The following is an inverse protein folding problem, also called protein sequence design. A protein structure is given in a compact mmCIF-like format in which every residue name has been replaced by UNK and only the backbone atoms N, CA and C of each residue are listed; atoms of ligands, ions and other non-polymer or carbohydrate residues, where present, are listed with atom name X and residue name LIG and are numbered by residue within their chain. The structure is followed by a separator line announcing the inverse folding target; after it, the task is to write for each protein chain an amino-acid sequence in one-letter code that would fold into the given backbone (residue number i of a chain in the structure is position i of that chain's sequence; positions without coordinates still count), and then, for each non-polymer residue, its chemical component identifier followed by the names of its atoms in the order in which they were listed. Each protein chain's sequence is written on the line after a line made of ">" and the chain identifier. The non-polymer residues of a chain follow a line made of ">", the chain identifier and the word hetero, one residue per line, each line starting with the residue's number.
data_IF_158799747562
#
_entry.id   IF_158799747562
#
_cell.length_a   1.000
_cell.length_b   1.000
_cell.length_c   1.000
_cell.angle_alpha   90.00
_cell.angle_beta   90.00
_cell.angle_gamma   90.00
#
_symmetry.space_group_name_H-M   'P 1'
#
loop_
_entity.id
_entity.type
_entity.pdbx_description
1 polymer ?
#
# COMPACT_ATOMS: atom_id res chain seq x y z
N UNK A 1 3.06 -0.67 54.64
CA UNK A 1 3.18 -1.63 53.30
C UNK A 1 4.79 -1.44 52.48
N UNK A 2 5.18 -2.61 52.31
CA UNK A 2 6.25 -2.84 50.92
C UNK A 2 5.30 -2.61 49.10
N UNK A 3 6.33 -2.34 48.17
CA UNK A 3 7.51 -2.73 47.53
C UNK A 3 8.06 -1.60 47.21
N UNK A 4 9.05 -0.70 47.43
CA UNK A 4 10.78 -1.04 46.60
C UNK A 4 10.48 -2.00 45.35
N UNK A 5 11.38 -0.88 44.56
CA UNK A 5 11.78 -0.97 43.05
C UNK A 5 13.26 0.19 43.43
N UNK A 6 14.52 -0.59 44.10
CA UNK A 6 15.61 -0.44 43.85
C UNK A 6 15.86 -1.13 42.07
N UNK A 7 17.07 0.20 41.00
CA UNK A 7 17.73 -1.09 40.32
C UNK A 7 18.52 0.19 39.96
N UNK A 8 19.76 0.01 39.18
CA UNK A 8 20.51 1.19 38.61
C UNK A 8 21.24 0.65 37.44
N UNK A 9 21.21 1.16 35.94
CA UNK A 9 21.11 0.57 34.74
C UNK A 9 21.39 2.09 33.79
N UNK A 10 21.74 2.60 32.49
CA UNK A 10 22.76 1.69 31.78
C UNK A 10 23.02 2.46 31.05
N UNK A 11 24.35 3.22 30.78
CA UNK A 11 24.60 4.37 29.85
C UNK A 11 24.98 3.64 28.59
N UNK A 12 24.46 3.39 27.74
CA UNK A 12 24.71 2.20 26.96
C UNK A 12 23.69 1.90 25.95
N UNK A 13 22.26 2.31 25.86
CA UNK A 13 20.83 1.92 24.54
C UNK A 13 20.65 3.51 24.24
N UNK A 14 21.39 3.42 23.04
CA UNK A 14 20.23 4.72 22.15
C UNK A 14 18.78 3.92 22.44
N UNK A 15 17.56 4.29 22.53
CA UNK A 15 16.17 4.08 23.28
C UNK A 15 16.01 4.33 21.38
N UNK A 16 15.41 3.28 20.57
CA UNK A 16 14.93 3.18 19.36
C UNK A 16 14.18 4.17 19.48
N UNK A 17 14.25 5.53 18.41
CA UNK A 17 12.94 6.82 18.76
C UNK A 17 12.04 6.00 17.93
N UNK A 18 10.94 6.38 18.96
CA UNK A 18 9.24 5.87 18.71
C UNK A 18 9.23 6.79 17.83
N UNK A 19 9.38 7.15 16.80
CA UNK A 19 8.78 7.57 15.55
C UNK A 19 7.46 7.48 15.35
N UNK A 20 6.62 8.39 16.15
CA UNK A 20 5.38 9.27 15.67
C UNK A 20 4.42 7.63 15.02
N UNK A 21 4.46 7.16 16.09
CA UNK A 21 2.91 5.94 15.72
C UNK A 21 1.79 6.45 15.51
N UNK A 22 1.50 7.46 14.88
CA UNK A 22 0.45 8.06 13.98
C UNK A 22 0.07 6.92 13.72
N UNK A 23 -0.87 6.21 14.05
CA UNK A 23 -2.30 5.45 13.93
C UNK A 23 -3.00 6.27 13.09
N UNK A 24 -2.34 6.50 12.20
CA UNK A 24 -3.31 6.59 10.61
C UNK A 24 -3.55 5.55 10.40
N UNK A 25 -4.66 4.84 10.51
CA UNK A 25 -6.03 3.75 10.34
C UNK A 25 -5.80 3.90 8.71
N UNK A 26 -4.38 3.17 7.91
CA UNK A 26 -3.90 2.98 6.65
C UNK A 26 -5.20 1.73 6.66
N UNK A 27 -6.15 1.97 6.51
CA UNK A 27 -7.26 0.84 5.82
C UNK A 27 -6.62 0.56 4.48
N UNK A 28 -5.67 -0.92 4.68
CA UNK A 28 -5.35 -1.65 3.42
C UNK A 28 -6.84 -2.24 2.63
N UNK A 29 -6.79 -1.35 1.69
CA UNK A 29 -7.66 -1.56 0.30
C UNK A 29 -7.48 -2.50 -0.23
N UNK A 30 -8.01 -4.10 -0.11
CA UNK A 30 -7.99 -4.88 -0.98
C UNK A 30 -8.60 -4.63 -2.47
N UNK A 31 -7.90 -4.68 -3.18
CA UNK A 31 -8.36 -4.15 -4.73
C UNK A 31 -8.44 -5.61 -6.01
N UNK A 32 -9.56 -6.01 -6.22
CA UNK A 32 -9.19 -6.69 -7.78
C UNK A 32 -9.16 -5.97 -8.67
N UNK A 33 -7.96 -5.80 -9.38
CA UNK A 33 -7.45 -5.52 -10.73
C UNK A 33 -7.94 -6.67 -11.84
N UNK A 34 -8.69 -6.09 -12.98
CA UNK A 34 -8.79 -6.72 -14.38
C UNK A 34 -8.39 -5.37 -15.57
N UNK A 35 -8.55 -6.49 -16.80
CA UNK A 35 -8.09 -5.17 -17.87
C UNK A 35 -9.99 -5.18 -17.99
N UNK A 36 -9.74 -4.08 -18.43
CA UNK A 36 -11.46 -3.53 -18.66
C UNK A 36 -11.08 -3.46 -20.28
N UNK A 37 -10.22 -2.92 -20.97
CA UNK A 37 -10.47 -2.33 -22.35
C UNK A 37 -8.67 -2.24 -22.10
N UNK A 38 -8.01 -2.20 -23.63
CA UNK A 38 -6.56 -1.87 -23.55
C UNK A 38 -5.93 -0.88 -22.37
N UNK A 39 -5.05 -0.77 -21.80
CA UNK A 39 -4.35 -0.47 -21.26
C UNK A 39 -3.59 0.68 -21.79
N UNK A 40 -4.24 1.95 -21.69
CA UNK A 40 -3.90 3.16 -22.41
C UNK A 40 -2.19 3.27 -21.93
N UNK A 41 -1.65 3.27 -20.40
CA UNK A 41 -0.67 4.09 -20.12
C UNK A 41 0.19 3.01 -19.06
N UNK A 42 0.15 1.91 -19.34
CA UNK A 42 1.20 1.09 -18.31
C UNK A 42 1.78 2.11 -17.15
N UNK A 43 2.86 2.49 -17.78
CA UNK A 43 4.33 3.91 -16.68
C UNK A 43 3.10 4.56 -15.92
N UNK A 44 1.88 4.83 -16.50
CA UNK A 44 0.83 5.98 -15.29
C UNK A 44 0.63 4.97 -14.45
N UNK A 45 -0.11 3.98 -14.73
CA UNK A 45 -0.67 2.66 -14.30
C UNK A 45 0.21 2.13 -12.88
N UNK A 46 1.65 1.84 -13.70
CA UNK A 46 2.34 1.90 -12.33
C UNK A 46 2.63 2.79 -11.53
N UNK A 47 2.93 4.67 -12.01
CA UNK A 47 3.18 5.45 -10.53
C UNK A 47 1.44 5.64 -9.93
N UNK A 48 -0.02 5.42 -9.95
CA UNK A 48 -0.71 4.88 -9.55
C UNK A 48 -0.46 4.57 -8.53
N UNK A 49 -0.17 3.06 -9.02
CA UNK A 49 -0.26 1.66 -7.98
C UNK A 49 0.91 2.40 -6.91
N UNK A 50 1.72 2.61 -7.19
CA UNK A 50 3.15 3.16 -6.52
C UNK A 50 2.42 4.52 -5.27
N UNK A 51 1.53 5.81 -5.82
CA UNK A 51 0.59 6.71 -5.13
C UNK A 51 -0.12 6.19 -4.25
N UNK A 52 -0.83 5.02 -4.62
CA UNK A 52 -2.21 4.05 -3.58
C UNK A 52 -0.96 3.36 -2.41
N UNK A 53 0.85 3.03 -2.47
CA UNK A 53 1.26 2.28 -1.42
C UNK A 53 2.01 1.73 -1.70
N UNK A 54 1.44 0.61 -3.26
CA UNK A 54 1.93 -0.18 -3.54
C UNK A 54 3.46 -0.34 -3.99
N UNK A 55 4.26 -1.26 -3.49
CA UNK A 55 5.94 -1.54 -3.72
C UNK A 55 5.70 -1.41 -5.45
N UNK A 56 7.01 -0.76 -5.78
CA UNK A 56 7.56 -0.54 -7.09
C UNK A 56 7.03 -1.64 -7.98
N UNK A 57 7.89 -3.30 -7.11
CA UNK A 57 7.70 -4.48 -7.64
C UNK A 57 6.41 -5.07 -7.85
N UNK A 58 5.42 -5.39 -7.29
CA UNK A 58 4.16 -5.44 -7.34
C UNK A 58 3.65 -4.98 -8.14
N UNK A 59 3.85 -3.46 -8.26
CA UNK A 59 3.12 -2.54 -9.36
C UNK A 59 3.48 -3.18 -10.92
N UNK A 60 5.06 -3.41 -11.19
CA UNK A 60 5.28 -3.82 -12.02
C UNK A 60 5.06 -5.60 -12.64
N UNK A 61 4.81 -6.14 -11.37
CA UNK A 61 3.66 -7.84 -11.88
C UNK A 61 2.69 -7.57 -11.42
N UNK A 62 1.61 -6.46 -10.98
CA UNK A 62 0.38 -6.32 -11.67
C UNK A 62 0.03 -6.04 -13.23
N UNK A 63 1.06 -5.13 -13.29
CA UNK A 63 0.81 -4.68 -14.70
C UNK A 63 1.49 -6.06 -15.79
N UNK A 64 2.05 -6.38 -15.83
CA UNK A 64 2.74 -7.73 -15.86
C UNK A 64 1.26 -8.98 -16.25
N UNK A 65 0.95 -9.24 -15.27
CA UNK A 65 -0.38 -9.83 -15.33
C UNK A 65 -1.55 -9.21 -15.96
N UNK A 66 -1.56 -8.17 -15.56
CA UNK A 66 -3.47 -6.95 -16.33
C UNK A 66 -2.90 -6.96 -17.92
N UNK A 67 -1.64 -7.15 -18.17
CA UNK A 67 -1.25 -6.78 -19.63
C UNK A 67 -1.59 -8.41 -20.32
N UNK A 68 -1.31 -9.49 -19.64
CA UNK A 68 -1.32 -11.22 -20.01
C UNK A 68 -2.61 -11.28 -19.77
N UNK A 69 -4.21 -10.57 -19.46
CA UNK A 69 -5.45 -10.59 -19.32
C UNK A 69 -5.59 -11.17 -18.07
N UNK A 70 -4.59 -11.62 -17.06
CA UNK A 70 -5.09 -12.05 -15.68
C UNK A 70 -5.54 -11.15 -14.74
N UNK A 71 -6.33 -11.49 -13.79
CA UNK A 71 -6.84 -10.96 -12.74
C UNK A 71 -5.98 -11.15 -11.46
N UNK A 72 -5.57 -9.71 -11.07
CA UNK A 72 -4.71 -9.23 -9.63
C UNK A 72 -5.37 -8.76 -8.75
N UNK A 73 -5.07 -9.59 -7.39
CA UNK A 73 -5.80 -8.94 -5.84
C UNK A 73 -4.12 -7.88 -5.52
N UNK A 74 -4.35 -6.95 -4.90
CA UNK A 74 -3.57 -5.93 -4.79
C UNK A 74 -4.23 -5.09 -3.37
N UNK A 75 -3.40 -5.14 -2.38
CA UNK A 75 -3.51 -4.51 -1.29
C UNK A 75 -2.92 -3.23 -1.63
N UNK A 76 -3.37 -1.78 -1.50
CA UNK A 76 -3.12 -0.49 -1.45
C UNK A 76 -3.23 0.27 0.00
N UNK A 77 -2.75 0.91 0.48
CA UNK A 77 -2.88 2.06 1.50
C UNK A 77 -3.10 2.86 1.14
N UNK A 78 -3.78 4.10 2.04
CA UNK A 78 -3.35 5.38 1.32
C UNK A 78 -4.52 6.39 0.98
N UNK A 79 -5.59 5.91 0.18
CA UNK A 79 -6.54 6.64 -0.34
C UNK A 79 -7.72 5.74 -0.60
N UNK A 80 -8.71 6.71 -0.78
CA UNK A 80 -10.29 5.60 -1.08
C UNK A 80 -10.40 5.24 -1.85
N UNK A 81 -11.23 3.81 -1.68
CA UNK A 81 -11.51 2.75 -2.60
C UNK A 81 -11.97 3.07 -3.56
N UNK A 82 -13.63 4.33 -3.49
CA UNK A 82 -14.07 4.97 -4.81
C UNK A 82 -13.43 6.18 -5.63
N UNK A 83 -11.91 6.45 -5.00
CA UNK A 83 -11.42 7.23 -5.92
C UNK A 83 -10.27 6.12 -6.86
N UNK A 84 -9.60 5.40 -5.97
CA UNK A 84 -8.72 4.65 -6.81
C UNK A 84 -9.99 3.55 -7.54
N UNK A 85 -10.59 3.45 -7.51
CA UNK A 85 -11.28 2.67 -8.75
C UNK A 85 -11.62 3.27 -10.10
N UNK A 86 -11.82 4.65 -9.66
CA UNK A 86 -11.83 6.06 -10.34
C UNK A 86 -11.02 6.21 -11.46
N UNK A 87 -10.08 6.06 -10.93
CA UNK A 87 -8.62 6.80 -11.45
C UNK A 87 -7.68 5.37 -12.51
N UNK A 88 -8.10 4.55 -11.72
CA UNK A 88 -7.85 2.68 -12.00
C UNK A 88 -8.69 2.68 -13.67
N UNK A 89 -10.17 3.01 -13.50
CA UNK A 89 -11.10 3.05 -15.01
C UNK A 89 -10.92 4.00 -15.94
N UNK A 90 -9.97 4.78 -15.53
CA UNK A 90 -9.59 6.11 -16.78
C UNK A 90 -8.16 5.43 -17.55
N UNK A 91 -7.72 4.45 -16.85
CA UNK A 91 -6.20 3.84 -17.49
C UNK A 91 -6.63 2.39 -18.36
N UNK A 92 -7.86 2.08 -18.29
CA UNK A 92 -8.70 0.78 -18.66
C UNK A 92 -8.69 -0.71 -17.79
N UNK A 93 -8.43 -0.24 -16.62
CA UNK A 93 -8.18 -1.39 -15.77
C UNK A 93 -9.55 -0.99 -14.63
N UNK A 94 -10.79 -2.09 -14.70
CA UNK A 94 -11.68 -1.77 -13.78
C UNK A 94 -11.09 -2.40 -12.57
N UNK A 95 -11.10 -2.02 -11.38
CA UNK A 95 -11.44 -2.48 -10.19
C UNK A 95 -12.20 -3.03 -9.16
N UNK A 96 -12.26 -3.61 -8.11
CA UNK A 96 -13.54 -4.04 -7.56
C UNK A 96 -12.83 -4.47 -6.21
#
# INVERSE_FOLDING_TARGET
>A
MSISLKSMAEPGRQAPIEADLRSRSSLDVVLVLKRASQVTRPVDLALKLKKFGLGLQDAHRALNHIVADEVVQLRLGNADRTTMIAELAELGVAAE
#
